data_IF_861733548732
#
_entry.id   IF_861733548732
#
_cell.length_a   1.000
_cell.length_b   1.000
_cell.length_c   1.000
_cell.angle_alpha   90.00
_cell.angle_beta   90.00
_cell.angle_gamma   90.00
#
_symmetry.space_group_name_H-M   'P 1'
#
loop_
_entity.id
_entity.type
_entity.pdbx_description
1 polymer ?
#
# COMPACT_ATOMS: atom_id res chain seq x y z
N UNK A 1 8.49 3.83 44.15
CA UNK A 1 7.31 3.23 43.72
C UNK A 1 7.59 3.57 41.91
N UNK A 2 7.72 2.31 41.49
CA UNK A 2 7.94 2.66 39.90
C UNK A 2 6.38 3.22 39.32
N UNK A 3 6.71 4.26 38.58
CA UNK A 3 5.40 4.67 38.01
C UNK A 3 4.86 4.02 36.79
N UNK A 4 4.11 3.21 36.53
CA UNK A 4 3.51 2.13 35.80
C UNK A 4 2.51 2.75 34.96
N UNK A 5 3.21 3.51 33.60
CA UNK A 5 2.16 4.15 32.97
C UNK A 5 1.00 2.92 32.43
N UNK A 6 -0.05 3.04 32.89
CA UNK A 6 -1.48 2.27 32.54
C UNK A 6 -1.38 2.33 31.09
N UNK A 7 -1.03 1.85 30.16
CA UNK A 7 -1.05 1.69 29.15
C UNK A 7 -3.14 1.32 28.19
N UNK A 8 -3.79 2.22 27.75
CA UNK A 8 -5.41 1.77 27.57
C UNK A 8 -4.60 0.82 26.08
N UNK A 9 -4.73 -0.52 26.31
CA UNK A 9 -5.14 -1.17 24.75
C UNK A 9 -5.84 -0.48 23.82
N UNK A 10 -6.87 -0.06 24.20
CA UNK A 10 -7.95 0.51 23.14
C UNK A 10 -7.35 1.56 22.34
N UNK A 11 -6.21 2.30 22.81
CA UNK A 11 -5.91 3.38 22.44
C UNK A 11 -5.17 2.97 20.78
N UNK A 12 -4.53 2.05 20.42
CA UNK A 12 -4.10 2.10 19.30
C UNK A 12 -4.04 0.62 19.24
N UNK A 13 -3.44 -0.23 17.82
CA UNK A 13 -3.38 -1.71 17.65
C UNK A 13 -1.83 -2.03 18.32
N UNK A 14 -0.55 -0.71 18.68
CA UNK A 14 0.33 -1.04 19.37
C UNK A 14 0.48 -0.83 20.16
N UNK A 15 -0.57 -0.20 20.93
CA UNK A 15 -0.53 -0.04 22.72
C UNK A 15 -1.55 -1.44 23.07
N UNK A 16 -2.47 -2.10 22.23
CA UNK A 16 -2.98 -3.49 22.44
C UNK A 16 -1.84 -4.50 22.15
N UNK A 17 -1.12 -4.86 21.31
CA UNK A 17 0.83 -5.59 21.39
C UNK A 17 1.28 -5.23 22.35
N UNK A 18 1.73 -4.12 22.72
CA UNK A 18 2.57 -3.89 24.31
C UNK A 18 1.77 -4.30 25.40
N UNK A 19 0.47 -4.40 25.30
CA UNK A 19 -0.25 -4.69 26.95
C UNK A 19 -0.20 -6.20 26.52
N UNK A 20 -0.38 -6.60 25.45
CA UNK A 20 0.09 -8.03 25.34
C UNK A 20 1.14 -8.93 25.72
N UNK A 21 2.17 -8.16 25.43
CA UNK A 21 3.57 -8.70 25.40
C UNK A 21 3.37 -8.50 27.00
N UNK A 22 3.47 -7.65 27.80
CA UNK A 22 3.05 -7.46 29.26
C UNK A 22 2.71 -8.71 29.91
N UNK A 23 0.98 -8.85 29.61
CA UNK A 23 0.74 -9.66 29.86
C UNK A 23 0.79 -11.19 30.01
N UNK A 24 1.61 -11.51 28.65
CA UNK A 24 2.11 -12.66 28.73
C UNK A 24 3.55 -13.34 29.26
N UNK A 25 4.28 -11.50 29.63
CA UNK A 25 5.27 -12.10 30.69
C UNK A 25 4.74 -12.16 32.10
N UNK A 26 3.84 -11.30 32.14
CA UNK A 26 3.67 -11.23 33.63
C UNK A 26 2.67 -12.77 34.58
N UNK A 27 2.03 -13.24 33.63
CA UNK A 27 1.14 -14.26 33.41
C UNK A 27 2.24 -15.50 34.05
N UNK A 28 3.29 -15.34 33.18
CA UNK A 28 4.45 -16.28 33.46
C UNK A 28 5.67 -15.64 34.81
N UNK A 29 5.05 -14.67 35.43
CA UNK A 29 5.50 -14.24 36.74
C UNK A 29 7.37 -13.79 36.49
N UNK A 30 7.34 -13.30 35.05
CA UNK A 30 8.58 -12.91 34.59
C UNK A 30 8.34 -11.24 34.62
N UNK A 31 9.76 -10.76 34.88
CA UNK A 31 9.83 -8.86 34.68
C UNK A 31 10.63 -8.93 33.32
N UNK A 32 10.62 -7.63 33.21
CA UNK A 32 11.29 -7.36 31.74
C UNK A 32 12.54 -8.08 32.01
N UNK A 33 13.38 -7.75 32.78
CA UNK A 33 14.97 -8.53 33.10
C UNK A 33 15.04 -10.13 33.24
N UNK A 34 13.53 -10.71 33.27
CA UNK A 34 13.89 -12.20 33.10
C UNK A 34 13.38 -12.64 31.41
N UNK A 35 12.77 -11.66 31.03
CA UNK A 35 11.91 -11.85 29.28
C UNK A 35 13.17 -11.87 28.46
N UNK A 36 14.29 -10.18 29.01
CA UNK A 36 15.10 -9.87 28.31
C UNK A 36 16.32 -10.71 27.49
N UNK A 37 16.75 -11.67 28.46
CA UNK A 37 18.16 -12.73 27.76
C UNK A 37 17.25 -13.51 26.67
N UNK A 38 16.19 -14.15 27.33
CA UNK A 38 15.22 -14.96 26.60
C UNK A 38 14.91 -14.75 25.46
N UNK A 39 14.54 -13.66 24.86
CA UNK A 39 14.07 -12.76 23.28
C UNK A 39 15.51 -11.83 22.51
N UNK A 40 16.45 -11.85 23.61
CA UNK A 40 18.08 -11.65 23.20
C UNK A 40 17.79 -9.81 22.90
N UNK A 41 17.14 -9.70 23.64
CA UNK A 41 16.81 -7.65 24.00
C UNK A 41 17.40 -6.98 25.36
N UNK A 42 17.33 -6.07 25.26
CA UNK A 42 17.45 -5.19 26.90
C UNK A 42 16.12 -5.20 27.29
N UNK A 43 15.83 -4.80 28.89
CA UNK A 43 14.72 -5.17 29.42
C UNK A 43 14.05 -3.39 29.03
N UNK A 44 14.80 -2.55 28.64
CA UNK A 44 14.68 -0.76 28.15
C UNK A 44 14.40 -1.03 27.12
N UNK A 45 14.48 -2.03 26.29
CA UNK A 45 13.49 -2.38 25.08
C UNK A 45 12.14 -2.82 25.10
N UNK A 46 12.49 -3.76 25.87
CA UNK A 46 11.03 -4.78 26.19
C UNK A 46 10.24 -3.29 26.72
N UNK A 47 10.90 -2.87 27.96
CA UNK A 47 9.89 -1.77 28.58
C UNK A 47 9.55 -0.52 27.12
N UNK A 48 10.24 -0.52 26.29
CA UNK A 48 9.89 0.78 25.15
C UNK A 48 8.67 -0.10 24.45
N UNK A 49 8.81 -1.29 23.94
CA UNK A 49 7.18 -1.92 23.58
C UNK A 49 6.34 -1.97 24.21
N UNK A 50 6.06 -2.34 25.43
CA UNK A 50 5.41 -2.04 26.30
C UNK A 50 4.51 -0.85 26.52
N UNK A 51 5.06 -0.12 26.27
CA UNK A 51 4.89 1.64 26.55
C UNK A 51 4.40 2.15 25.42
N UNK A 52 5.04 1.59 24.58
CA UNK A 52 4.64 2.31 22.82
C UNK A 52 5.48 3.04 22.49
N UNK A 53 6.66 3.21 23.21
CA UNK A 53 7.73 4.11 22.75
C UNK A 53 8.71 4.12 21.92
N UNK A 54 8.67 2.55 21.80
CA UNK A 54 9.36 1.88 20.50
C UNK A 54 8.26 0.44 19.88
N UNK A 55 7.82 0.69 18.23
CA UNK A 55 6.92 -0.06 17.73
C UNK A 55 8.10 -1.71 17.71
N UNK A 56 7.15 -2.99 17.61
CA UNK A 56 7.41 -4.11 17.84
C UNK A 56 8.41 -4.39 16.48
N UNK A 57 9.33 -5.05 16.65
CA UNK A 57 9.88 -5.79 14.70
C UNK A 57 9.60 -7.48 14.60
N UNK A 58 9.72 -7.40 13.32
CA UNK A 58 9.65 -9.08 12.67
C UNK A 58 10.59 -9.70 13.97
N UNK A 59 11.86 -9.42 14.11
CA UNK A 59 12.66 -10.03 14.77
C UNK A 59 12.19 -9.89 16.37
N UNK A 60 11.68 -8.94 16.78
CA UNK A 60 11.23 -9.28 18.47
C UNK A 60 9.96 -10.00 18.24
N UNK A 61 9.22 -10.08 17.51
CA UNK A 61 8.15 -10.46 17.70
C UNK A 61 8.19 -12.25 17.43
N UNK A 62 9.29 -12.55 16.35
CA UNK A 62 9.51 -13.95 16.54
C UNK A 62 10.16 -14.77 17.56
N UNK A 63 10.88 -13.50 18.72
CA UNK A 63 11.99 -14.24 19.47
C UNK A 63 10.88 -14.17 20.70
N UNK A 64 9.94 -13.21 20.69
CA UNK A 64 8.54 -13.48 21.77
C UNK A 64 8.07 -14.70 21.49
N UNK A 65 7.46 -14.76 20.02
CA UNK A 65 7.00 -16.23 19.90
C UNK A 65 7.86 -17.29 20.44
N UNK A 66 8.58 -17.94 20.12
CA UNK A 66 9.65 -18.52 20.74
C UNK A 66 9.64 -18.97 22.66
N UNK A 67 10.11 -17.82 22.93
CA UNK A 67 9.85 -17.56 24.06
C UNK A 67 8.57 -17.45 24.88
N UNK A 68 7.43 -17.59 24.33
CA UNK A 68 5.94 -17.75 24.95
C UNK A 68 5.16 -18.74 24.47
N UNK A 69 6.05 -19.71 23.30
CA UNK A 69 5.15 -20.49 22.74
C UNK A 69 4.01 -20.52 21.96
N UNK A 70 4.00 -19.04 21.33
CA UNK A 70 2.90 -19.48 20.74
C UNK A 70 3.48 -19.15 19.01
N UNK A 71 4.75 -19.41 18.43
CA UNK A 71 5.03 -20.04 17.19
C UNK A 71 4.31 -20.57 16.87
N UNK A 72 3.69 -20.19 15.33
CA UNK A 72 2.46 -20.75 14.57
C UNK A 72 1.22 -21.37 15.04
N UNK A 73 0.73 -20.52 16.09
CA UNK A 73 -0.33 -20.38 16.64
C UNK A 73 -1.10 -19.33 15.95
N UNK A 74 -3.15 -19.26 16.39
CA UNK A 74 -3.54 -18.21 16.06
C UNK A 74 -3.15 -17.25 17.21
N UNK A 75 -2.33 -17.23 18.17
CA UNK A 75 -2.18 -16.13 19.16
C UNK A 75 -0.54 -15.76 18.84
N UNK A 76 0.21 -15.71 17.68
CA UNK A 76 1.78 -15.35 17.71
C UNK A 76 1.63 -13.68 17.46
N UNK A 77 2.86 -13.81 17.64
CA UNK A 77 3.04 -12.19 17.71
C UNK A 77 4.13 -11.52 16.59
N UNK A 78 4.06 -13.00 15.84
CA UNK A 78 4.61 -12.14 14.30
C UNK A 78 3.46 -12.28 13.58
N UNK A 79 2.48 -13.14 13.96
CA UNK A 79 1.06 -13.08 13.07
C UNK A 79 0.45 -11.18 13.36
N UNK A 80 0.29 -11.16 14.98
CA UNK A 80 -0.28 -9.66 15.32
C UNK A 80 1.11 -8.54 14.56
N UNK A 81 2.37 -8.77 14.50
CA UNK A 81 3.19 -7.60 14.18
C UNK A 81 2.45 -7.64 12.58
N UNK A 82 2.34 -8.47 11.90
CA UNK A 82 2.28 -8.27 10.25
C UNK A 82 0.57 -7.87 10.27
N UNK A 83 0.29 -7.86 10.97
CA UNK A 83 -1.34 -7.52 11.21
C UNK A 83 -0.92 -5.90 11.50
N UNK A 84 -0.10 -5.31 12.53
CA UNK A 84 0.00 -4.24 12.83
C UNK A 84 0.81 -3.22 12.12
N UNK A 85 1.58 -4.18 11.07
CA UNK A 85 2.57 -3.60 9.91
C UNK A 85 1.40 -3.22 8.58
N UNK A 86 0.89 -4.17 8.52
CA UNK A 86 -0.04 -4.43 6.92
C UNK A 86 -1.56 -3.62 7.80
N UNK A 87 -1.71 -3.61 8.79
CA UNK A 87 -2.96 -2.51 9.54
C UNK A 87 -3.53 -1.39 9.08
N UNK A 88 -2.33 -0.83 8.25
CA UNK A 88 -2.35 0.13 7.11
C UNK A 88 -2.85 0.14 6.03
N UNK A 89 -2.83 -1.22 5.47
CA UNK A 89 -3.23 -1.74 4.36
C UNK A 89 -4.34 -2.42 4.09
N UNK A 90 -4.89 -2.61 2.90
CA UNK A 90 -6.04 -3.39 2.90
C UNK A 90 -5.62 -4.56 2.81
N UNK A 91 -6.38 -6.10 3.38
CA UNK A 91 -6.44 -7.38 3.55
C UNK A 91 -5.96 -7.67 1.69
N UNK A 92 -5.34 -8.56 1.28
CA UNK A 92 -4.94 -8.85 0.17
C UNK A 92 -3.65 -8.16 -0.29
N UNK A 93 -3.59 -6.81 -0.11
CA UNK A 93 -2.78 -5.58 -0.78
C UNK A 93 -1.39 -6.22 -0.81
N UNK A 94 -0.20 -6.74 0.48
CA UNK A 94 0.60 -7.19 0.97
C UNK A 94 0.94 -8.48 -0.39
N UNK A 95 0.30 -9.50 -0.46
CA UNK A 95 0.22 -10.26 -1.59
C UNK A 95 0.26 -10.13 -3.14
N UNK A 96 -0.45 -9.11 -3.40
CA UNK A 96 -1.31 -8.62 -4.38
C UNK A 96 0.88 -8.00 -4.90
N UNK A 97 1.21 -7.08 -3.93
CA UNK A 97 2.54 -6.14 -4.71
C UNK A 97 3.74 -7.43 -4.27
N UNK A 98 3.67 -8.88 -4.01
CA UNK A 98 4.35 -10.02 -3.79
C UNK A 98 4.48 -10.57 -5.63
N UNK A 99 3.37 -10.67 -6.18
CA UNK A 99 3.31 -10.35 -7.65
C UNK A 99 3.44 -9.53 -8.56
N UNK A 100 2.98 -8.13 -8.37
CA UNK A 100 3.53 -7.15 -8.85
C UNK A 100 4.77 -6.68 -8.89
N UNK A 101 5.80 -6.99 -8.11
CA UNK A 101 7.23 -7.17 -7.95
C UNK A 101 8.10 -8.11 -9.05
N UNK A 102 7.15 -9.18 -9.25
CA UNK A 102 7.93 -9.97 -10.16
C UNK A 102 7.19 -10.48 -11.65
N UNK A 103 6.04 -9.48 -11.70
CA UNK A 103 5.13 -9.28 -12.91
C UNK A 103 6.60 -9.00 -13.95
N UNK A 104 5.65 -9.59 -15.05
CA UNK A 104 6.43 -8.83 -16.58
C UNK A 104 5.33 -8.04 -17.04
N UNK A 105 4.35 -7.74 -17.13
CA UNK A 105 3.31 -6.77 -17.87
C UNK A 105 2.43 -6.58 -16.36
N UNK A 106 2.16 -5.00 -16.12
CA UNK A 106 1.45 -4.34 -15.27
C UNK A 106 0.48 -3.65 -16.21
N UNK A 107 -0.88 -4.23 -16.00
CA UNK A 107 -2.48 -3.50 -16.56
C UNK A 107 -2.82 -2.98 -15.47
N UNK A 108 -2.86 -1.87 -15.37
CA UNK A 108 -3.54 -1.08 -14.00
C UNK A 108 -4.80 0.09 -14.86
N UNK A 109 -6.13 0.29 -14.58
CA UNK A 109 -7.20 1.02 -14.23
C UNK A 109 -7.44 1.61 -12.85
N UNK A 110 -7.53 2.96 -12.72
CA UNK A 110 -7.55 3.60 -11.72
C UNK A 110 -8.47 5.07 -12.02
N UNK A 111 -9.29 5.18 -10.90
CA UNK A 111 -10.40 6.25 -10.69
C UNK A 111 -9.74 7.02 -9.37
N UNK A 112 -10.39 8.54 -9.35
CA UNK A 112 -10.16 9.09 -8.73
C UNK A 112 -8.52 10.33 -8.03
N UNK A 113 -7.92 8.97 -8.12
CA UNK A 113 -6.64 9.15 -7.79
C UNK A 113 -5.27 8.75 -8.77
N UNK A 114 -4.81 9.76 -8.76
CA UNK A 114 -3.38 9.04 -9.66
C UNK A 114 -2.95 7.79 -9.26
N UNK A 115 -2.73 6.66 -9.82
CA UNK A 115 -1.97 5.69 -9.44
C UNK A 115 -1.05 5.18 -8.76
N UNK A 116 -0.99 4.87 -7.38
CA UNK A 116 0.23 4.53 -6.59
C UNK A 116 1.64 4.68 -7.49
N UNK A 117 1.80 3.89 -8.00
CA UNK A 117 3.29 3.43 -8.85
C UNK A 117 3.53 4.83 -9.26
N UNK A 118 2.60 5.81 -10.08
CA UNK A 118 3.20 7.15 -10.42
C UNK A 118 3.18 8.34 -9.66
N UNK A 119 3.04 8.49 -8.09
CA UNK A 119 2.89 9.08 -7.53
C UNK A 119 3.97 9.76 -7.19
N UNK A 120 3.67 11.22 -7.24
CA UNK A 120 5.35 11.64 -6.58
C UNK A 120 5.12 11.49 -4.92
N UNK A 121 6.64 11.66 -4.16
CA UNK A 121 6.57 11.51 -2.34
C UNK A 121 5.52 12.49 -1.85
N UNK A 122 5.42 13.72 -2.40
CA UNK A 122 4.44 14.55 -1.71
C UNK A 122 2.74 14.53 -1.91
N UNK A 123 2.66 14.21 -3.07
CA UNK A 123 1.30 13.70 -3.85
C UNK A 123 1.07 11.99 -2.75
N UNK A 124 1.72 11.53 -2.69
CA UNK A 124 1.30 9.83 -2.01
C UNK A 124 1.35 10.86 -0.39
N UNK A 125 2.05 11.70 0.32
CA UNK A 125 2.04 12.18 1.51
C UNK A 125 0.67 12.73 1.65
N UNK A 126 0.32 13.94 1.39
CA UNK A 126 -1.21 14.39 0.93
C UNK A 126 -1.92 13.60 0.87
N UNK A 127 -1.99 12.55 0.26
CA UNK A 127 -3.11 11.17 0.18
C UNK A 127 -3.64 10.77 1.49
N UNK A 128 -2.42 10.25 2.00
CA UNK A 128 -2.14 9.57 3.44
C UNK A 128 -2.78 10.59 4.54
N UNK A 129 -2.21 11.77 4.25
CA UNK A 129 -2.66 12.94 5.47
C UNK A 129 -3.83 13.10 5.38
N UNK A 130 -4.69 13.09 4.49
CA UNK A 130 -6.29 13.14 4.23
C UNK A 130 -6.67 12.11 4.93
N UNK A 131 -6.07 10.89 5.19
CA UNK A 131 -6.47 9.85 5.85
C UNK A 131 -6.33 10.22 7.67
N UNK A 132 -5.32 11.02 7.79
CA UNK A 132 -4.83 11.20 9.39
C UNK A 132 -6.21 12.01 9.48
N UNK A 133 -6.19 13.08 8.70
CA UNK A 133 -7.30 14.21 8.85
C UNK A 133 -8.90 13.57 9.42
N UNK A 134 -9.25 12.57 8.52
CA UNK A 134 -10.77 11.87 9.07
C UNK A 134 -10.37 11.06 9.94
N UNK A 135 -9.18 10.80 10.78
CA UNK A 135 -9.37 9.88 11.97
C UNK A 135 -9.25 8.22 11.85
N UNK A 136 -8.81 8.07 10.07
CA UNK A 136 -8.58 6.73 9.85
C UNK A 136 -7.33 5.89 9.90
N UNK A 137 -6.20 6.98 10.10
CA UNK A 137 -5.09 6.31 10.21
C UNK A 137 -4.10 6.99 11.52
N UNK A 138 -3.01 6.95 11.99
CA UNK A 138 -2.32 7.71 12.49
C UNK A 138 -0.73 8.43 11.53
N UNK A 139 -0.28 9.42 12.13
CA UNK A 139 0.83 10.15 11.33
C UNK A 139 1.64 8.92 11.05
N UNK A 140 1.84 8.26 12.08
CA UNK A 140 3.15 7.08 11.87
C UNK A 140 2.61 6.13 10.84
N UNK A 141 1.67 5.75 10.80
CA UNK A 141 1.03 4.64 9.73
C UNK A 141 0.95 5.49 8.20
N UNK A 142 0.46 6.82 8.22
CA UNK A 142 0.66 7.24 6.89
C UNK A 142 2.14 7.57 6.78
N UNK A 143 3.37 7.75 7.38
CA UNK A 143 4.55 7.99 7.05
C UNK A 143 5.22 6.17 6.20
N UNK A 144 4.50 5.38 6.97
CA UNK A 144 4.51 3.84 6.79
C UNK A 144 4.25 3.81 5.34
N UNK A 145 3.02 4.18 5.06
CA UNK A 145 2.28 3.85 3.88
C UNK A 145 3.07 4.59 2.85
N UNK A 146 3.91 5.45 2.68
CA UNK A 146 4.34 6.65 2.05
C UNK A 146 5.77 5.97 1.76
N UNK A 147 6.33 5.43 2.72
CA UNK A 147 7.52 4.89 2.63
C UNK A 147 7.77 3.40 1.89
N UNK A 148 6.28 2.64 2.24
CA UNK A 148 5.99 0.73 1.15
C UNK A 148 6.06 1.48 -0.12
N UNK A 149 4.65 2.83 -0.76
CA UNK A 149 4.63 3.17 -1.63
C UNK A 149 6.12 3.64 -2.64
N UNK A 150 6.66 3.93 -1.77
CA UNK A 150 8.42 4.22 -2.48
C UNK A 150 9.36 2.63 -2.95
N UNK A 151 9.00 1.99 -1.51
CA UNK A 151 9.50 0.50 -2.42
C UNK A 151 9.29 -0.29 -3.08
N UNK A 152 8.02 0.31 -3.80
CA UNK A 152 6.77 -0.18 -4.52
C UNK A 152 7.44 -0.11 -6.00
N UNK A 153 7.72 1.31 -6.04
CA UNK A 153 7.98 1.67 -6.96
C UNK A 153 9.62 1.81 -7.18
N UNK A 154 10.96 2.03 -6.70
CA UNK A 154 11.97 1.13 -6.50
C UNK A 154 12.16 -0.44 -6.89
N UNK A 155 11.46 -1.04 -6.44
CA UNK A 155 10.95 -2.78 -7.20
C UNK A 155 10.94 -2.72 -8.75
N UNK A 156 9.80 -1.90 -8.89
CA UNK A 156 10.37 -1.94 -10.70
C UNK A 156 10.89 -1.27 -11.45
N UNK A 157 11.93 -0.81 -10.42
CA UNK A 157 13.78 -0.04 -11.30
C UNK A 157 14.53 -1.29 -11.17
N UNK A 158 14.20 -2.47 -12.13
CA UNK A 158 15.32 -3.17 -12.78
C UNK A 158 15.80 -3.49 -14.07
N UNK A 159 16.92 -4.66 -13.79
CA UNK A 159 17.00 -4.37 -15.21
C UNK A 159 16.15 -5.19 -16.85
N UNK A 160 15.07 -5.63 -15.95
CA UNK A 160 14.43 -6.29 -17.11
C UNK A 160 12.90 -5.74 -16.22
N UNK A 161 12.46 -4.03 -16.93
CA UNK A 161 11.02 -3.72 -16.18
C UNK A 161 10.06 -4.30 -16.33
N UNK A 162 8.98 -4.15 -15.90
CA UNK A 162 7.53 -4.64 -16.69
C UNK A 162 7.28 -3.64 -17.27
N UNK A 163 6.54 -4.20 -18.69
CA UNK A 163 5.56 -3.09 -19.23
C UNK A 163 4.70 -2.74 -18.71
N UNK A 164 4.35 -1.37 -18.64
CA UNK A 164 3.40 -0.67 -18.03
C UNK A 164 2.37 -0.32 -18.84
N UNK A 165 0.73 -0.62 -18.49
CA UNK A 165 -0.18 -0.33 -19.32
C UNK A 165 -1.41 0.38 -18.16
N UNK A 166 -1.14 2.03 -18.70
CA UNK A 166 -1.69 2.44 -17.27
C UNK A 166 -3.20 3.04 -18.24
N UNK A 167 -4.08 3.19 -17.83
CA UNK A 167 -5.63 3.71 -18.20
C UNK A 167 -6.55 4.46 -16.97
N UNK A 168 -6.20 5.59 -16.89
CA UNK A 168 -6.54 6.30 -15.70
C UNK A 168 -7.69 7.24 -16.25
N UNK A 169 -8.89 7.31 -15.19
CA UNK A 169 -9.97 7.91 -15.62
C UNK A 169 -9.61 9.57 -15.48
N UNK A 170 -10.42 10.16 -16.15
CA UNK A 170 -9.68 11.78 -16.17
C UNK A 170 -10.04 12.54 -14.86
N UNK A 171 -10.74 11.93 -14.10
CA UNK A 171 -10.85 12.12 -12.37
C UNK A 171 -9.87 12.37 -12.13
N UNK A 172 -8.67 11.14 -11.96
CA UNK A 172 -7.21 11.32 -11.59
C UNK A 172 -6.65 12.61 -11.74
N UNK A 173 -6.54 13.54 -13.31
CA UNK A 173 -6.16 14.27 -13.03
C UNK A 173 -6.46 16.02 -12.79
N UNK A 174 -8.11 15.94 -12.38
CA UNK A 174 -8.85 16.96 -11.89
C UNK A 174 -9.07 17.12 -10.27
N UNK A 175 -8.49 16.25 -9.77
CA UNK A 175 -8.23 16.01 -7.88
C UNK A 175 -7.52 17.09 -7.20
N UNK A 176 -7.59 18.11 -7.05
CA UNK A 176 -6.82 19.24 -6.50
C UNK A 176 -6.20 18.26 -5.26
N UNK A 177 -5.22 17.15 -4.72
CA UNK A 177 -4.84 17.06 -4.13
C UNK A 177 -3.53 17.59 -3.83
N UNK A 178 -2.99 18.04 -2.60
CA UNK A 178 -1.76 18.40 -2.00
C UNK A 178 -1.65 20.10 -1.98
N UNK A 179 -2.77 20.23 -3.05
CA UNK A 179 -2.16 21.41 -3.85
C UNK A 179 -2.01 21.71 -4.91
N UNK A 180 -2.05 23.39 -5.71
CA UNK A 180 -1.64 23.80 -6.92
C UNK A 180 0.16 22.96 -7.26
N UNK A 181 1.02 23.19 -6.36
CA UNK A 181 2.16 23.17 -6.26
C UNK A 181 2.59 21.40 -6.66
N UNK A 182 1.63 20.90 -5.77
CA UNK A 182 1.78 19.27 -5.57
C UNK A 182 1.47 18.67 -6.86
N UNK A 183 0.26 19.17 -7.25
CA UNK A 183 -0.60 18.71 -8.41
C UNK A 183 0.67 19.03 -9.51
N UNK A 184 0.96 20.46 -9.90
CA UNK A 184 2.07 20.72 -10.99
C UNK A 184 3.03 19.51 -10.84
N UNK A 185 4.13 19.26 -9.84
CA UNK A 185 4.53 18.00 -10.07
C UNK A 185 4.63 16.88 -10.29
N UNK A 186 3.24 16.66 -9.75
CA UNK A 186 2.34 15.45 -9.86
C UNK A 186 2.38 15.03 -11.59
N UNK A 187 1.97 16.03 -12.30
CA UNK A 187 1.20 16.22 -13.66
C UNK A 187 2.65 16.23 -14.23
N UNK A 188 3.47 16.62 -13.39
CA UNK A 188 5.41 16.45 -14.37
C UNK A 188 5.72 15.34 -14.33
N UNK A 189 5.48 14.42 -13.43
CA UNK A 189 6.13 13.39 -13.22
C UNK A 189 5.27 12.34 -14.17
N UNK A 190 3.57 12.50 -14.54
CA UNK A 190 3.05 11.89 -15.66
C UNK A 190 4.04 12.24 -16.65
N UNK A 191 4.21 13.08 -16.78
CA UNK A 191 5.11 13.70 -18.31
C UNK A 191 6.34 12.39 -18.66
N UNK A 192 6.99 12.67 -17.52
CA UNK A 192 8.03 12.02 -17.52
C UNK A 192 7.96 10.42 -17.68
N UNK A 193 6.90 9.74 -17.03
CA UNK A 193 6.71 8.78 -16.95
C UNK A 193 6.60 8.01 -18.44
N UNK A 194 5.53 9.16 -19.13
CA UNK A 194 4.42 8.76 -20.57
C UNK A 194 5.89 8.47 -21.74
N UNK A 195 7.10 9.63 -21.48
CA UNK A 195 7.83 9.43 -22.27
C UNK A 195 8.64 7.85 -22.25
N UNK A 196 8.88 7.25 -21.15
CA UNK A 196 9.61 6.28 -20.98
C UNK A 196 8.94 4.97 -21.61
N UNK A 197 9.65 4.03 -22.46
CA UNK A 197 9.39 2.98 -23.37
C UNK A 197 8.72 2.02 -22.94
N UNK A 198 8.92 1.56 -21.94
CA UNK A 198 7.97 0.60 -20.65
C UNK A 198 6.64 0.91 -20.57
N UNK A 199 6.22 2.46 -20.45
CA UNK A 199 5.13 3.15 -19.84
C UNK A 199 4.07 3.20 -21.32
N UNK A 200 2.63 3.18 -20.90
CA UNK A 200 1.94 3.05 -22.24
C UNK A 200 0.73 4.14 -21.01
N UNK A 201 0.54 5.09 -21.01
CA UNK A 201 -0.03 6.17 -20.09
C UNK A 201 -1.24 6.65 -20.64
N UNK A 202 -2.30 6.22 -20.69
CA UNK A 202 -3.67 6.81 -21.56
C UNK A 202 -4.80 7.20 -20.77
N UNK A 203 -5.71 8.02 -20.76
CA UNK A 203 -6.84 9.00 -20.06
C UNK A 203 -8.03 8.14 -20.53
N UNK A 204 -8.87 7.72 -20.11
CA UNK A 204 -10.48 7.24 -20.24
C UNK A 204 -11.49 8.47 -20.06
N UNK A 205 -11.57 9.43 -21.22
CA UNK A 205 -12.18 10.49 -20.66
C UNK A 205 -13.22 10.49 -20.08
N UNK A 206 -14.47 11.50 -19.70
CA UNK A 206 -15.67 11.56 -19.43
C UNK A 206 -16.75 11.52 -20.02
N UNK A 207 -16.18 11.64 -21.65
CA UNK A 207 -17.13 11.01 -22.66
C UNK A 207 -17.15 10.09 -22.76
N UNK A 208 -16.17 8.80 -22.08
CA UNK A 208 -16.71 7.59 -22.15
C UNK A 208 -18.30 7.01 -21.67
N UNK A 209 -18.89 7.90 -20.27
CA UNK A 209 -20.10 7.41 -19.97
C UNK A 209 -19.98 6.41 -19.59
N UNK A 210 -21.18 5.51 -19.85
CA UNK A 210 -21.64 3.90 -19.80
C UNK A 210 -20.96 3.16 -20.17
N UNK A 211 -19.79 3.67 -21.22
CA UNK A 211 -18.96 2.61 -21.89
C UNK A 211 -17.63 2.53 -20.96
N UNK A 212 -17.69 3.25 -19.42
CA UNK A 212 -16.52 2.92 -18.63
C UNK A 212 -16.53 1.34 -18.19
N UNK A 213 -15.54 0.46 -18.58
CA UNK A 213 -15.81 -1.43 -17.99
C UNK A 213 -15.57 -1.08 -16.57
N UNK A 214 -15.48 -0.89 -16.13
CA UNK A 214 -15.00 -0.80 -14.69
C UNK A 214 -14.99 0.59 -14.06
N UNK A 215 -15.83 0.48 -12.61
CA UNK A 215 -16.22 1.61 -11.83
C UNK A 215 -15.40 1.84 -10.37
N UNK A 216 -14.57 0.64 -10.47
CA UNK A 216 -13.45 0.79 -9.02
C UNK A 216 -11.84 0.30 -9.71
N UNK A 217 -10.98 0.55 -9.11
CA UNK A 217 -9.48 0.20 -9.34
C UNK A 217 -9.73 -0.86 -10.10
N UNK A 218 -8.53 -1.14 -10.70
CA UNK A 218 -8.14 -2.94 -11.29
C UNK A 218 -7.05 -2.79 -11.62
N UNK A 219 -6.14 -4.02 -11.17
CA UNK A 219 -4.97 -4.29 -11.70
C UNK A 219 -5.02 -5.48 -12.06
N UNK A 220 -4.17 -6.00 -12.93
CA UNK A 220 -3.93 -7.18 -14.02
C UNK A 220 -2.29 -7.62 -13.90
N UNK A 221 -2.14 -8.68 -13.27
CA UNK A 221 -0.39 -9.10 -13.47
C UNK A 221 -0.64 -10.04 -14.76
N UNK A 222 0.42 -9.94 -15.43
CA UNK A 222 0.99 -10.64 -16.40
C UNK A 222 2.09 -11.23 -15.77
N UNK A 223 2.71 -12.56 -15.84
CA UNK A 223 3.55 -13.61 -14.93
C UNK A 223 4.61 -13.78 -16.04
N UNK A 224 5.13 -13.99 -15.93
CA UNK A 224 6.80 -14.97 -17.08
C UNK A 224 6.31 -16.14 -17.54
N UNK A 225 5.18 -17.01 -17.05
CA UNK A 225 4.59 -18.19 -17.27
C UNK A 225 3.34 -17.63 -18.11
N UNK A 226 3.25 -16.94 -18.13
CA UNK A 226 1.51 -15.88 -18.74
C UNK A 226 0.41 -16.15 -18.13
N UNK A 227 0.28 -17.07 -17.00
CA UNK A 227 -0.43 -16.43 -16.06
C UNK A 227 -1.30 -15.26 -16.04
N UNK A 228 -1.95 -14.88 -15.40
CA UNK A 228 -2.86 -13.54 -15.71
C UNK A 228 -3.71 -13.50 -14.00
N UNK A 229 -3.13 -12.49 -13.24
CA UNK A 229 -3.51 -12.35 -11.60
C UNK A 229 -4.27 -11.07 -11.60
N UNK A 230 -5.28 -11.21 -11.45
CA UNK A 230 -6.10 -9.94 -10.95
C UNK A 230 -6.64 -9.26 -9.48
N UNK A 231 -6.13 -8.17 -8.87
CA UNK A 231 -6.05 -7.67 -8.18
C UNK A 231 -7.13 -6.36 -8.18
N UNK A 232 -7.81 -6.33 -7.57
CA UNK A 232 -9.21 -5.54 -6.79
C UNK A 232 -9.21 -5.38 -6.09
N UNK A 233 -10.11 -3.51 -5.00
CA UNK A 233 -10.09 -3.00 -4.06
C UNK A 233 -11.49 -2.89 -3.96
N UNK A 234 -11.86 -3.36 -2.71
CA UNK A 234 -13.18 -2.66 -2.24
C UNK A 234 -12.69 -1.15 -1.00
N UNK A 235 -13.62 -0.54 -0.09
CA UNK A 235 -13.26 0.06 0.48
C UNK A 235 -12.55 -0.69 2.12
N UNK A 236 -12.98 -2.07 2.07
CA UNK A 236 -13.02 -2.66 3.31
C UNK A 236 -11.42 -3.83 3.00
N UNK A 237 -11.40 -4.14 2.13
CA UNK A 237 -10.80 -5.61 1.61
C UNK A 237 -10.07 -5.55 -0.12
N UNK A 238 -8.65 -6.03 0.04
CA UNK A 238 -8.44 -6.50 -1.35
C UNK A 238 -8.16 -7.62 -1.91
N UNK A 239 -8.79 -7.86 -2.99
CA UNK A 239 -8.93 -9.09 -3.74
C UNK A 239 -8.45 -9.54 -4.40
N UNK A 240 -7.01 -10.76 -4.57
CA UNK A 240 -6.40 -11.42 -5.64
C UNK A 240 -7.00 -12.90 -5.75
N UNK A 241 -7.49 -12.91 -7.41
CA UNK A 241 -7.91 -13.39 -8.10
C UNK A 241 -6.72 -14.14 -9.26
N UNK A 242 -7.24 -15.63 -8.97
CA UNK A 242 -6.35 -16.05 -10.23
C UNK A 242 -6.94 -17.39 -10.86
N UNK A 243 -8.38 -17.09 -11.03
CA UNK A 243 -8.81 -18.14 -11.60
C UNK A 243 -9.45 -17.46 -13.09
N UNK A 244 -8.86 -18.27 -14.06
CA UNK A 244 -8.91 -17.79 -15.31
C UNK A 244 -10.50 -17.36 -16.01
N UNK A 245 -11.22 -18.27 -15.39
CA UNK A 245 -12.82 -18.39 -15.85
C UNK A 245 -12.96 -16.78 -15.41
N UNK A 246 -12.78 -16.55 -14.21
CA UNK A 246 -13.17 -14.93 -13.34
C UNK A 246 -12.00 -14.16 -14.40
N UNK A 247 -10.56 -13.88 -14.29
CA UNK A 247 -9.97 -13.02 -14.53
C UNK A 247 -9.83 -12.99 -16.38
N UNK A 248 -9.77 -13.81 -16.89
CA UNK A 248 -10.00 -13.11 -18.83
C UNK A 248 -11.33 -12.15 -19.10
N UNK A 249 -12.83 -12.41 -18.50
CA UNK A 249 -13.21 -11.37 -18.79
C UNK A 249 -12.65 -9.66 -18.42
N UNK A 250 -12.09 -10.07 -16.91
CA UNK A 250 -11.40 -8.41 -16.60
C UNK A 250 -10.40 -8.28 -17.75
N UNK A 251 -10.11 -9.16 -18.15
CA UNK A 251 -8.85 -9.02 -19.26
C UNK A 251 -8.98 -8.19 -20.33
N UNK A 252 -10.46 -9.15 -21.13
CA UNK A 252 -10.57 -8.49 -22.14
C UNK A 252 -11.30 -7.20 -21.98
N UNK A 253 -11.94 -6.73 -20.79
CA UNK A 253 -12.95 -5.55 -20.27
C UNK A 253 -12.10 -4.46 -20.86
N UNK A 254 -10.45 -4.62 -19.73
CA UNK A 254 -9.68 -3.78 -19.90
C UNK A 254 -8.98 -3.24 -21.33
N UNK A 255 -8.95 -4.01 -21.71
CA UNK A 255 -8.11 -4.20 -23.97
C UNK A 255 -9.50 -3.15 -24.44
N UNK A 256 -10.92 -3.55 -24.14
CA UNK A 256 -12.07 -2.84 -25.04
C UNK A 256 -11.88 -1.10 -24.14
N UNK A 257 -11.64 -1.09 -22.95
CA UNK A 257 -11.50 0.33 -21.93
C UNK A 257 -9.90 1.20 -22.80
N UNK A 258 -9.26 0.25 -22.97
CA UNK A 258 -8.20 0.89 -23.33
C UNK A 258 -8.46 1.51 -24.85
N UNK A 259 -8.95 0.25 -25.56
CA UNK A 259 -9.00 1.11 -27.08
C UNK A 259 -10.38 2.30 -27.13
N UNK A 260 -11.25 2.41 -26.29
CA UNK A 260 -11.86 3.77 -26.28
C UNK A 260 -11.33 4.78 -25.44
N UNK A 261 -10.14 4.75 -24.80
CA UNK A 261 -9.62 5.54 -24.53
C UNK A 261 -8.74 6.41 -25.12
N UNK A 262 -8.04 7.71 -24.94
CA UNK A 262 -7.48 8.74 -25.61
C UNK A 262 -5.89 7.95 -25.61
N UNK A 263 -5.54 8.36 -27.03
CA UNK A 263 -4.32 7.61 -27.77
C UNK A 263 -3.19 8.05 -26.75
N UNK A 264 -1.97 7.30 -26.63
CA UNK A 264 -1.05 7.97 -25.57
C UNK A 264 -0.80 8.88 -26.13
N UNK A 265 -0.64 9.77 -27.34
CA UNK A 265 0.11 11.23 -27.86
C UNK A 265 -1.09 12.39 -27.07
N UNK A 266 -2.85 11.84 -27.39
CA UNK A 266 -3.50 12.61 -26.73
C UNK A 266 -3.74 12.78 -25.25
N UNK A 267 -3.44 12.20 -25.03
CA UNK A 267 -3.26 11.86 -23.01
C UNK A 267 -2.14 12.73 -23.01
N UNK A 268 -1.20 12.53 -23.36
CA UNK A 268 -0.01 13.19 -22.94
C UNK A 268 -0.28 15.03 -23.35
N UNK A 269 -1.06 14.97 -24.36
CA UNK A 269 -1.23 16.14 -24.69
C UNK A 269 -2.36 17.07 -24.08
N UNK A 270 -2.74 15.95 -22.98
CA UNK A 270 -3.93 16.56 -22.14
C UNK A 270 -3.84 16.82 -20.50
N UNK A 271 -2.71 16.00 -20.47
CA UNK A 271 -1.53 16.02 -18.80
C UNK A 271 -1.03 17.29 -19.05
N UNK A 272 0.05 17.71 -20.18
CA UNK A 272 0.89 19.04 -20.63
C UNK A 272 0.02 20.04 -20.32
N UNK A 273 -1.31 20.02 -21.25
CA UNK A 273 -2.51 21.33 -20.65
C UNK A 273 -2.58 21.71 -19.76
N UNK A 274 -2.90 20.21 -19.05
CA UNK A 274 -3.48 20.70 -17.60
C UNK A 274 -2.60 21.45 -16.31
N UNK A 275 -1.24 20.60 -16.80
CA UNK A 275 0.08 21.03 -16.10
C UNK A 275 -0.05 22.70 -16.34
N UNK A 276 -0.06 23.37 -17.68
CA UNK A 276 0.22 24.27 -17.99
C UNK A 276 -0.65 25.57 -17.25
N UNK A 277 -1.99 25.28 -17.12
CA UNK A 277 -3.08 26.00 -16.84
C UNK A 277 -2.71 25.51 -15.11
N UNK A 278 -2.00 24.94 -14.25
CA UNK A 278 -2.28 25.21 -13.27
C UNK A 278 -1.38 25.96 -12.55
N UNK A 279 -1.67 26.83 -11.81
CA UNK A 279 -0.81 28.42 -11.17
C UNK A 279 0.02 27.54 -10.68
#
# INVERSE_FOLDING_TARGET
MVNIKQLNPDSSPQAAYGARIRRYREERGWSQDVLAPKIGYSSQHISAVETVRKPPTLRFSRKSDQAFGTTGTADSFEREWAELRNGSLLEGFPEYVGYESRAVEIRLFEVGLIPGLLQTPDYARAVAYGDVERGSITYEQADERVAFLAQRQEALVRSQPPMMFVVMDESCLHQAVGGPEVMNAQLRRLEEMAARPNWIIQVAPFSLGERRAFDLPVYLLTMADRSIIAYAESQAQGYVERETSLVAPMFTAYHQMQGESLSKAASAAKISKLRKGTP
#
